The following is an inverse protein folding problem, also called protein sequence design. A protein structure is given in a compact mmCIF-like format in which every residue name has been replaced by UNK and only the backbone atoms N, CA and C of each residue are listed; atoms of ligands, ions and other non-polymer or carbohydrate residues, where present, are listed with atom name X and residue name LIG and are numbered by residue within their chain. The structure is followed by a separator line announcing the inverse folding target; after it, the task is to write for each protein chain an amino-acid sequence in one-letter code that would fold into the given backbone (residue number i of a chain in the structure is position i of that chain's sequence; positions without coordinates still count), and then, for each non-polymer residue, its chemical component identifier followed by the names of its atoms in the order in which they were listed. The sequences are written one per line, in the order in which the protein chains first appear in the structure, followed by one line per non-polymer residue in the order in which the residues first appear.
data_IF_354585326287
#
_entry.id   IF_354585326287
#
_cell.length_a   1.000
_cell.length_b   1.000
_cell.length_c   1.000
_cell.angle_alpha   90.00
_cell.angle_beta   90.00
_cell.angle_gamma   90.00
#
_symmetry.space_group_name_H-M   'P 1'
#
loop_
_entity.id
_entity.type
_entity.pdbx_description
1 polymer ?
#
# COMPACT_ATOMS: atom_id res chain seq x y z
N UNK A 1 -14.90 5.85 -6.28
CA UNK A 1 -14.03 4.62 -5.97
C UNK A 1 -12.96 5.04 -5.95
N UNK A 2 -12.22 4.82 -4.44
CA UNK A 2 -10.66 5.33 -4.75
C UNK A 2 -9.79 4.04 -5.09
N UNK A 3 -8.75 4.78 -5.16
CA UNK A 3 -7.57 3.44 -6.09
C UNK A 3 -7.66 2.63 -5.16
N UNK A 4 -7.50 2.62 -3.57
CA UNK A 4 -7.92 1.78 -2.85
C UNK A 4 -9.10 0.92 -2.94
N UNK A 5 -9.96 0.98 -3.40
CA UNK A 5 -11.36 0.11 -3.79
C UNK A 5 -10.87 -0.48 -5.13
N UNK A 6 -10.72 0.25 -5.87
CA UNK A 6 -10.28 -0.32 -7.49
C UNK A 6 -9.62 -1.39 -7.19
N UNK A 7 -8.23 -1.60 -6.40
CA UNK A 7 -7.28 -2.23 -5.84
C UNK A 7 -7.86 -3.79 -5.27
N UNK A 8 -8.95 -3.21 -4.59
CA UNK A 8 -9.73 -4.43 -3.87
C UNK A 8 -10.24 -5.21 -4.57
N UNK A 9 -10.88 -4.81 -5.75
CA UNK A 9 -12.27 -5.42 -6.49
C UNK A 9 -11.27 -5.66 -8.08
N UNK A 10 -9.94 -5.62 -7.73
CA UNK A 10 -9.17 -6.59 -9.16
C UNK A 10 -9.05 -5.49 -10.43
N UNK A 11 -10.03 -4.27 -10.70
CA UNK A 11 -10.03 -3.29 -11.29
C UNK A 11 -8.21 -2.68 -11.52
N UNK A 12 -8.15 -2.27 -12.59
CA UNK A 12 -7.00 -1.17 -12.88
C UNK A 12 -7.17 -0.25 -12.06
N UNK A 13 -6.01 0.02 -11.03
CA UNK A 13 -5.45 1.33 -9.91
C UNK A 13 -4.03 1.55 -10.37
N UNK A 14 -4.19 2.96 -10.01
CA UNK A 14 -3.12 3.48 -9.28
C UNK A 14 -1.56 3.18 -8.44
N UNK A 15 -1.45 1.80 -8.52
CA UNK A 15 -0.57 1.61 -7.46
C UNK A 15 1.07 2.48 -7.35
N UNK A 16 1.51 3.41 -8.12
CA UNK A 16 2.11 3.97 -8.22
C UNK A 16 2.50 5.68 -7.08
N UNK A 17 1.51 6.30 -7.86
CA UNK A 17 1.02 7.65 -7.61
C UNK A 17 -0.09 7.95 -6.30
N UNK A 18 -0.65 7.34 -5.93
CA UNK A 18 -1.68 7.53 -5.36
C UNK A 18 -1.18 7.08 -4.05
N UNK A 19 -1.24 8.21 -3.29
CA UNK A 19 -0.90 8.42 -1.58
C UNK A 19 -0.91 7.77 -0.97
N UNK A 20 -2.28 7.21 -0.83
CA UNK A 20 -2.81 6.24 0.53
C UNK A 20 -2.33 4.84 0.36
N UNK A 21 -2.24 4.47 -0.80
CA UNK A 21 -1.54 3.13 -1.41
C UNK A 21 -0.06 3.58 -1.13
N UNK A 22 0.82 4.40 -1.57
CA UNK A 22 2.24 4.66 -1.28
C UNK A 22 2.77 4.41 0.80
N UNK A 23 1.56 5.24 1.14
CA UNK A 23 1.51 5.37 2.69
C UNK A 23 1.54 4.16 2.77
N UNK A 24 0.52 3.00 2.87
CA UNK A 24 0.44 2.06 3.35
C UNK A 24 1.02 1.05 3.30
N UNK A 25 2.09 1.15 1.68
CA UNK A 25 3.06 -0.12 1.87
C UNK A 25 4.47 0.23 2.34
N UNK A 26 4.63 1.91 2.75
CA UNK A 26 5.71 2.28 3.40
C UNK A 26 5.47 1.91 4.90
N UNK A 27 4.42 1.90 5.30
CA UNK A 27 4.17 2.11 6.76
C UNK A 27 4.21 0.07 6.93
N UNK A 28 3.46 -0.77 6.14
CA UNK A 28 4.09 -1.87 5.88
C UNK A 28 5.06 -2.50 5.96
N UNK A 29 6.19 -2.10 4.94
CA UNK A 29 7.69 -2.10 4.71
C UNK A 29 8.74 -2.11 6.30
N UNK A 30 8.00 -0.96 6.64
CA UNK A 30 8.83 -0.11 8.04
C UNK A 30 8.65 -1.33 8.84
N UNK A 31 7.01 -1.57 9.21
CA UNK A 31 7.04 -2.75 10.29
C UNK A 31 7.59 -4.16 10.42
N UNK A 32 7.63 -4.78 8.99
CA UNK A 32 8.47 -5.53 8.83
C UNK A 32 10.04 -5.85 8.77
N UNK A 33 10.38 -4.65 8.62
CA UNK A 33 11.97 -3.87 8.98
C UNK A 33 12.08 -4.26 10.36
N UNK A 34 11.75 -3.50 11.39
CA UNK A 34 11.43 -3.18 12.55
C UNK A 34 11.19 -4.69 13.45
N UNK A 35 10.46 -5.93 12.76
CA UNK A 35 10.25 -6.89 13.10
C UNK A 35 11.21 -8.43 12.59
N UNK A 36 11.83 -7.74 11.68
CA UNK A 36 12.99 -8.61 11.33
C UNK A 36 13.96 -8.60 12.00
N UNK A 37 14.27 -7.06 12.84
CA UNK A 37 15.50 -6.70 13.51
C UNK A 37 15.49 -7.22 14.86
N UNK A 38 14.44 -7.83 15.20
CA UNK A 38 13.77 -8.53 16.45
C UNK A 38 14.31 -9.73 16.91
#
# INVERSE_FOLDING_TARGET
MTEWEKAQNGYLYDANYDQEIVEARTRCADLCYEFHQL
#
